data_IF_926850325494
#
_entry.id   IF_926850325494
#
_cell.length_a   1.000
_cell.length_b   1.000
_cell.length_c   1.000
_cell.angle_alpha   90.00
_cell.angle_beta   90.00
_cell.angle_gamma   90.00
#
_symmetry.space_group_name_H-M   'P 1'
#
loop_
_entity.id
_entity.type
_entity.pdbx_description
1 polymer ?
#
# COMPACT_ATOMS: atom_id res chain seq x y z
N UNK A 1 16.68 48.56 11.27
CA UNK A 1 16.50 47.63 10.18
C UNK A 1 16.60 46.38 11.23
N UNK A 2 17.07 46.27 12.64
CA UNK A 2 17.52 44.97 13.50
C UNK A 2 15.97 44.45 13.76
N UNK A 3 14.94 46.11 14.53
CA UNK A 3 13.55 45.01 14.55
C UNK A 3 12.71 44.68 13.97
N UNK A 4 12.53 44.68 12.48
CA UNK A 4 12.08 44.10 11.36
C UNK A 4 12.30 43.17 10.86
N UNK A 5 13.39 42.57 11.31
CA UNK A 5 14.52 41.33 10.69
C UNK A 5 13.40 40.21 12.34
N UNK A 6 13.45 40.70 13.37
CA UNK A 6 13.21 40.12 14.95
C UNK A 6 11.87 39.52 14.23
N UNK A 7 10.69 40.52 14.11
CA UNK A 7 9.19 40.69 13.66
C UNK A 7 9.05 39.32 12.53
N UNK A 8 9.70 39.04 11.19
CA UNK A 8 9.73 38.36 10.13
C UNK A 8 10.08 36.88 11.10
N UNK A 9 11.05 36.83 12.02
CA UNK A 9 11.99 35.65 12.29
C UNK A 9 10.46 34.66 13.35
N UNK A 10 9.87 35.71 13.97
CA UNK A 10 8.66 35.45 15.04
C UNK A 10 7.65 35.16 14.13
N UNK A 11 7.18 35.60 12.89
CA UNK A 11 5.99 35.52 12.37
C UNK A 11 6.19 33.96 11.30
N UNK A 12 7.61 33.68 11.43
CA UNK A 12 7.89 32.19 10.19
C UNK A 12 7.71 30.90 11.17
N UNK A 13 8.11 31.39 12.73
CA UNK A 13 8.07 29.98 13.96
C UNK A 13 6.53 29.67 14.05
N UNK A 14 5.55 30.84 14.44
CA UNK A 14 4.45 31.10 14.09
C UNK A 14 3.35 29.74 13.38
N UNK A 15 3.33 30.40 12.13
CA UNK A 15 3.49 29.88 11.41
C UNK A 15 3.60 27.86 11.26
N UNK A 16 4.84 27.51 11.49
CA UNK A 16 5.25 26.27 11.36
C UNK A 16 4.49 25.25 12.82
N UNK A 17 4.17 25.94 14.21
CA UNK A 17 3.82 25.46 14.79
C UNK A 17 2.05 25.26 14.74
N UNK A 18 1.69 25.69 13.59
CA UNK A 18 0.34 25.83 13.07
C UNK A 18 0.45 24.59 12.14
N UNK A 19 0.77 24.71 11.42
CA UNK A 19 0.83 22.88 10.59
C UNK A 19 1.32 21.70 11.26
N UNK A 20 2.04 21.47 12.39
CA UNK A 20 2.67 20.40 12.93
C UNK A 20 1.15 19.89 13.81
N UNK A 21 0.41 20.86 14.17
CA UNK A 21 -0.65 20.89 14.97
C UNK A 21 -1.91 20.14 14.38
N UNK A 22 -1.93 20.67 13.25
CA UNK A 22 -3.17 20.60 12.51
C UNK A 22 -2.91 19.26 12.01
N UNK A 23 -1.73 18.61 11.09
CA UNK A 23 -1.78 17.42 10.90
C UNK A 23 -1.35 16.21 12.15
N UNK A 24 -0.95 16.59 13.61
CA UNK A 24 -1.24 15.88 14.35
C UNK A 24 -2.88 15.74 14.58
N UNK A 25 -3.49 16.56 14.17
CA UNK A 25 -5.13 16.47 15.33
C UNK A 25 -5.94 15.82 13.53
N UNK A 26 -5.24 16.15 12.10
CA UNK A 26 -5.97 15.39 11.45
C UNK A 26 -5.88 13.77 11.36
N UNK A 27 -4.36 13.17 11.88
CA UNK A 27 -3.96 11.98 12.20
C UNK A 27 -4.55 11.44 13.18
N UNK A 28 -4.73 12.23 14.65
CA UNK A 28 -5.69 11.61 15.52
C UNK A 28 -6.97 11.34 15.34
N UNK A 29 -7.35 12.48 14.65
CA UNK A 29 -8.87 12.14 14.10
C UNK A 29 -9.07 10.38 13.31
N UNK A 30 -8.27 10.56 11.84
CA UNK A 30 -8.16 9.07 11.50
C UNK A 30 -7.78 7.88 12.45
N UNK A 31 -6.86 8.16 13.45
CA UNK A 31 -6.53 6.93 14.42
C UNK A 31 -7.94 6.54 15.42
N UNK A 32 -8.62 7.19 15.08
CA UNK A 32 -10.27 7.29 16.65
C UNK A 32 -11.36 6.99 15.48
N UNK A 33 -10.74 6.14 14.09
CA UNK A 33 -12.02 6.08 13.18
C UNK A 33 -12.59 7.67 12.56
N UNK A 34 -12.22 8.53 12.44
CA UNK A 34 -13.18 9.84 12.23
C UNK A 34 -12.46 10.34 10.59
N UNK A 35 -12.47 9.40 9.63
CA UNK A 35 -12.00 9.50 8.52
C UNK A 35 -12.24 10.82 7.95
N UNK A 36 -13.36 11.43 8.01
CA UNK A 36 -14.13 12.53 7.02
C UNK A 36 -13.71 13.97 7.83
N UNK A 37 -13.46 13.80 9.52
CA UNK A 37 -12.87 14.83 10.00
C UNK A 37 -11.20 14.66 9.72
N UNK A 38 -10.64 13.68 9.18
CA UNK A 38 -9.47 14.03 8.88
C UNK A 38 -9.01 14.58 7.80
N UNK A 39 -9.82 14.18 6.75
CA UNK A 39 -10.11 15.00 5.38
C UNK A 39 -9.93 16.29 5.62
N UNK A 40 -11.67 16.65 6.75
CA UNK A 40 -11.87 18.26 6.43
C UNK A 40 -10.76 19.16 7.14
N UNK A 41 -9.71 18.56 8.21
CA UNK A 41 -8.48 19.15 8.44
C UNK A 41 -7.99 19.49 7.50
N UNK A 42 -7.39 18.30 7.20
CA UNK A 42 -6.30 18.68 5.56
C UNK A 42 -6.98 19.81 4.68
N UNK A 43 -7.93 19.57 4.25
CA UNK A 43 -8.55 20.16 3.27
C UNK A 43 -9.12 21.92 3.56
N UNK A 44 -9.28 22.27 5.01
CA UNK A 44 -9.52 23.37 5.37
C UNK A 44 -8.12 23.97 5.34
N UNK A 45 -7.21 23.04 5.57
CA UNK A 45 -5.98 23.79 6.10
C UNK A 45 -4.88 23.88 5.06
N UNK A 46 -5.56 23.62 3.73
CA UNK A 46 -4.45 23.24 2.36
C UNK A 46 -3.64 24.31 2.33
N UNK A 47 -3.90 25.73 2.23
CA UNK A 47 -3.10 26.76 1.71
C UNK A 47 -1.69 26.85 2.68
N UNK A 48 -1.90 26.69 4.65
CA UNK A 48 -1.09 26.72 5.75
C UNK A 48 -0.34 25.51 4.97
N UNK A 49 -0.35 24.48 4.35
CA UNK A 49 0.68 23.31 4.47
C UNK A 49 1.39 23.41 3.23
N UNK A 50 1.18 24.48 1.95
CA UNK A 50 1.80 24.89 1.13
C UNK A 50 3.45 25.44 1.55
N UNK A 51 2.94 25.72 2.71
CA UNK A 51 5.02 26.42 3.03
C UNK A 51 5.26 25.84 4.15
N UNK A 52 4.79 24.06 3.95
CA UNK A 52 5.35 23.13 5.11
C UNK A 52 6.37 23.05 5.11
N UNK A 53 7.40 22.68 6.26
CA UNK A 53 8.55 21.71 5.98
C UNK A 53 8.44 20.36 5.54
N UNK A 54 9.41 19.71 4.98
CA UNK A 54 9.58 18.37 4.35
C UNK A 54 8.66 17.36 5.57
N UNK A 55 8.96 17.61 6.96
CA UNK A 55 8.62 16.58 8.04
C UNK A 55 7.43 16.78 7.89
N UNK A 56 6.60 17.66 7.82
CA UNK A 56 5.34 17.80 8.00
C UNK A 56 4.08 17.34 7.04
N UNK A 57 4.68 18.02 5.84
CA UNK A 57 4.30 17.09 4.35
C UNK A 57 4.12 15.90 4.41
N UNK A 58 5.66 15.26 4.46
CA UNK A 58 5.64 13.95 4.50
C UNK A 58 4.53 12.97 5.80
N UNK A 59 4.63 13.74 6.90
CA UNK A 59 3.36 13.11 7.71
C UNK A 59 1.76 13.75 6.70
N UNK A 60 1.73 14.05 6.13
CA UNK A 60 0.76 14.85 5.41
C UNK A 60 0.13 13.62 4.55
N UNK A 61 0.93 13.30 3.41
CA UNK A 61 1.03 12.55 2.63
C UNK A 61 0.87 11.20 3.42
N UNK A 62 1.59 10.87 4.25
CA UNK A 62 1.66 9.17 4.48
C UNK A 62 0.32 9.03 5.16
N UNK A 63 -0.36 10.31 5.90
CA UNK A 63 -1.99 10.07 6.05
C UNK A 63 -3.17 9.81 5.18
N UNK A 64 -2.83 10.88 3.90
CA UNK A 64 -3.77 10.95 2.90
C UNK A 64 -3.48 9.39 2.32
N UNK A 65 -2.25 8.79 1.83
CA UNK A 65 -2.24 7.67 1.44
C UNK A 65 -2.70 6.63 2.10
N UNK A 66 -3.32 6.67 4.01
CA UNK A 66 -4.09 5.74 4.24
C UNK A 66 -5.62 6.24 4.16
N UNK A 67 -5.79 7.53 3.68
CA UNK A 67 -6.96 8.17 3.66
C UNK A 67 -7.52 7.11 2.33
N UNK A 68 -6.93 7.48 2.26
CA UNK A 68 -7.21 6.92 0.52
C UNK A 68 -7.30 5.33 0.44
N UNK A 69 -6.78 4.52 0.81
CA UNK A 69 -6.69 3.30 1.14
C UNK A 69 -8.13 2.94 2.03
N UNK A 70 -8.72 3.67 3.32
CA UNK A 70 -9.53 3.52 3.75
C UNK A 70 -11.05 3.95 3.11
N UNK A 71 -11.06 4.72 1.94
CA UNK A 71 -11.79 5.04 0.35
C UNK A 71 -11.84 3.98 -0.48
N UNK A 72 -11.27 2.93 0.05
CA UNK A 72 -10.90 2.39 -1.72
C UNK A 72 -10.45 2.76 -2.15
N UNK A 73 -9.61 3.89 -2.42
CA UNK A 73 -9.08 4.69 -3.71
C UNK A 73 -7.89 4.18 -3.80
N UNK A 74 -7.50 3.10 -4.03
CA UNK A 74 -6.20 1.56 -4.12
C UNK A 74 -4.97 2.48 -5.22
N UNK A 75 -5.53 3.19 -5.99
CA UNK A 75 -4.36 3.54 -6.91
C UNK A 75 -4.11 4.78 -6.05
N UNK A 76 -4.79 5.95 -6.01
CA UNK A 76 -4.13 6.76 -4.89
C UNK A 76 -3.70 6.91 -3.94
N UNK A 77 -3.83 5.90 -3.22
CA UNK A 77 -3.06 5.30 -1.77
C UNK A 77 -1.35 4.79 -2.32
N UNK A 78 -1.68 3.88 -3.20
CA UNK A 78 -0.19 3.86 -3.86
C UNK A 78 0.61 4.72 -4.30
N UNK A 79 -0.03 5.46 -5.13
CA UNK A 79 0.97 6.82 -5.66
C UNK A 79 1.34 7.73 -4.05
N UNK A 80 0.45 7.85 -3.17
CA UNK A 80 1.25 8.71 -1.95
C UNK A 80 1.82 8.18 -1.47
N UNK A 81 1.95 6.32 -1.15
CA UNK A 81 3.09 5.94 -0.41
C UNK A 81 4.32 5.58 -1.51
N UNK A 82 4.43 5.59 -2.51
CA UNK A 82 5.48 6.10 -3.49
C UNK A 82 5.82 7.12 -3.43
N UNK A 83 5.26 7.88 -3.04
CA UNK A 83 5.45 9.85 -3.22
C UNK A 83 6.05 9.72 -2.07
N UNK A 84 5.50 9.71 -0.78
CA UNK A 84 6.51 8.97 0.75
C UNK A 84 7.79 8.71 0.54
N UNK A 85 7.98 7.13 -0.44
CA UNK A 85 8.94 6.68 -0.24
C UNK A 85 9.96 7.42 -1.04
N UNK A 86 9.70 8.16 -2.38
CA UNK A 86 10.60 9.00 -3.23
C UNK A 86 10.94 10.15 -2.84
N UNK A 87 10.31 10.89 -1.76
CA UNK A 87 10.71 12.31 -0.76
C UNK A 87 12.39 11.54 0.16
N UNK A 88 11.88 10.21 0.13
CA UNK A 88 13.27 9.75 1.01
C UNK A 88 12.99 9.82 2.28
N UNK A 89 11.40 9.63 2.85
CA UNK A 89 10.58 10.20 4.37
C UNK A 89 10.94 8.86 4.80
N UNK A 90 10.92 8.63 6.11
CA UNK A 90 11.33 7.36 7.06
C UNK A 90 10.16 7.30 7.78
N UNK A 91 9.29 6.51 8.12
CA UNK A 91 8.48 5.83 8.79
C UNK A 91 7.60 4.02 9.10
N UNK A 92 8.04 3.75 10.26
CA UNK A 92 8.65 2.58 11.20
C UNK A 92 7.55 1.69 10.62
N UNK A 93 6.19 2.03 10.28
CA UNK A 93 4.85 1.50 9.69
C UNK A 93 4.84 1.09 8.22
N UNK A 94 5.65 2.08 7.56
CA UNK A 94 5.72 2.39 6.05
C UNK A 94 5.49 0.58 5.60
N UNK A 95 6.15 -0.12 5.53
CA UNK A 95 6.06 -1.43 4.86
C UNK A 95 4.79 -2.15 5.05
N UNK A 96 4.55 -2.41 6.82
CA UNK A 96 3.30 -3.02 7.00
C UNK A 96 1.99 -2.38 6.54
N UNK A 97 2.24 -0.93 5.90
CA UNK A 97 0.62 -0.35 5.70
C UNK A 97 0.93 -0.65 3.94
N UNK A 98 1.92 -0.70 3.56
CA UNK A 98 2.37 -1.37 2.25
C UNK A 98 1.49 -2.49 1.60
N UNK A 99 1.96 -3.48 2.95
CA UNK A 99 1.71 -4.59 3.33
C UNK A 99 0.04 -4.90 3.12
N UNK A 100 -0.65 -4.05 4.18
CA UNK A 100 -1.54 -3.91 4.16
C UNK A 100 -2.84 -3.21 3.29
N UNK A 101 -2.00 -2.69 2.15
CA UNK A 101 -2.51 -1.51 1.36
C UNK A 101 -2.96 -3.08 0.29
N UNK A 102 -1.53 -4.17 0.09
CA UNK A 102 -2.03 -5.33 -1.17
C UNK A 102 -2.82 -5.91 -0.34
N UNK A 103 -3.31 -6.35 0.56
CA UNK A 103 -3.99 -7.42 1.32
C UNK A 103 -5.62 -7.03 0.90
N UNK A 104 -5.98 -5.47 1.25
CA UNK A 104 -6.91 -4.47 0.99
C UNK A 104 -7.61 -4.64 -0.55
N UNK A 105 -6.59 -4.43 -1.00
CA UNK A 105 -6.33 -4.67 -3.02
C UNK A 105 -7.29 -5.93 -3.07
N UNK A 106 -6.26 -7.04 -2.80
CA UNK A 106 -6.72 -8.22 -2.96
C UNK A 106 -8.05 -9.09 -2.74
N UNK A 107 -8.40 -8.28 -1.70
CA UNK A 107 -9.39 -8.69 -0.87
C UNK A 107 -10.93 -8.24 -2.16
N UNK A 108 -10.96 -7.00 -2.44
CA UNK A 108 -11.36 -6.24 -2.74
C UNK A 108 -11.96 -6.33 -4.54
N UNK A 109 -10.51 -7.03 -4.87
CA UNK A 109 -10.36 -8.13 -6.29
C UNK A 109 -11.43 -9.18 -5.79
N UNK A 110 -11.59 -10.05 -4.87
CA UNK A 110 -12.14 -10.98 -4.60
C UNK A 110 -13.52 -10.63 -4.43
N UNK A 111 -14.16 -10.20 -4.02
CA UNK A 111 -14.97 -9.39 -3.93
C UNK A 111 -15.80 -8.86 -5.59
N UNK A 112 -14.82 -8.41 -5.65
CA UNK A 112 -15.39 -8.13 -7.35
C UNK A 112 -15.47 -9.82 -8.25
N UNK A 113 -14.81 -10.12 -8.48
CA UNK A 113 -14.67 -11.61 -9.12
C UNK A 113 -16.00 -12.47 -8.36
N UNK A 114 -16.88 -12.63 -7.64
CA UNK A 114 -17.99 -13.11 -7.03
C UNK A 114 -18.50 -12.11 -7.65
N UNK A 115 -19.01 -11.20 -7.38
CA UNK A 115 -19.74 -9.98 -8.20
C UNK A 115 -19.78 -9.99 -9.93
N UNK A 116 -19.17 -10.56 -10.38
CA UNK A 116 -18.57 -10.95 -11.57
C UNK A 116 -17.94 -9.66 -12.41
N UNK A 117 -17.10 -8.58 -11.41
CA UNK A 117 -16.72 -7.20 -12.07
C UNK A 117 -15.03 -7.81 -12.66
N UNK A 118 -15.64 -8.59 -13.60
CA UNK A 118 -13.76 -9.05 -13.69
C UNK A 118 -13.13 -8.08 -13.71
N UNK A 119 -13.48 -7.25 -14.78
CA UNK A 119 -12.77 -6.27 -15.49
C UNK A 119 -11.87 -5.62 -14.28
N UNK A 120 -13.22 -5.40 -13.13
CA UNK A 120 -12.23 -4.27 -11.89
C UNK A 120 -11.35 -5.20 -11.38
N UNK A 121 -11.38 -6.30 -11.26
CA UNK A 121 -11.30 -7.19 -10.38
C UNK A 121 -9.58 -7.68 -10.46
N UNK A 122 -9.65 -7.82 -12.22
CA UNK A 122 -7.74 -7.70 -12.77
C UNK A 122 -7.35 -6.67 -12.87
N UNK A 123 -8.16 -5.44 -12.76
CA UNK A 123 -6.86 -4.07 -13.03
C UNK A 123 -6.65 -4.06 -11.23
N UNK A 124 -7.58 -4.46 -10.56
CA UNK A 124 -6.51 -4.47 -8.78
C UNK A 124 -5.96 -5.31 -8.68
N UNK A 125 -5.84 -6.68 -8.88
CA UNK A 125 -5.06 -7.35 -8.93
C UNK A 125 -3.90 -6.92 -9.54
N UNK A 126 -3.69 -6.38 -10.57
CA UNK A 126 -2.42 -6.05 -11.26
C UNK A 126 -1.92 -4.92 -10.42
N UNK A 127 -3.05 -4.04 -9.97
CA UNK A 127 -2.29 -3.27 -9.28
C UNK A 127 -1.16 -4.20 -7.81
N UNK A 128 -1.53 -4.70 -7.46
CA UNK A 128 -1.53 -5.76 -6.53
C UNK A 128 0.04 -6.15 -6.91
N UNK A 129 0.03 -6.74 -7.67
CA UNK A 129 1.18 -7.18 -8.29
C UNK A 129 2.23 -6.47 -8.44
N UNK A 130 2.24 -4.98 -9.51
CA UNK A 130 2.79 -3.64 -8.84
C UNK A 130 3.70 -3.33 -8.04
N UNK A 131 2.96 -3.63 -6.77
CA UNK A 131 3.28 -3.02 -5.64
C UNK A 131 4.36 -3.76 -5.49
N UNK A 132 4.66 -5.14 -5.20
CA UNK A 132 5.53 -5.83 -5.24
C UNK A 132 5.96 -6.90 -6.28
N UNK A 133 6.82 -6.57 -7.60
CA UNK A 133 6.50 -7.49 -8.76
C UNK A 133 7.49 -8.67 -8.70
N UNK A 134 8.33 -8.95 -7.09
CA UNK A 134 8.80 -10.33 -7.19
C UNK A 134 8.34 -11.50 -6.36
N UNK A 135 7.58 -10.77 -5.00
CA UNK A 135 6.99 -11.61 -4.53
C UNK A 135 4.92 -11.78 -4.84
N UNK A 136 4.87 -11.12 -5.27
CA UNK A 136 3.33 -10.99 -5.91
C UNK A 136 2.58 -11.51 -7.46
N UNK A 137 4.02 -12.52 -7.80
CA UNK A 137 3.85 -12.67 -8.92
C UNK A 137 2.46 -13.28 -9.27
N UNK A 138 1.64 -14.21 -8.52
CA UNK A 138 0.35 -15.05 -8.47
C UNK A 138 -0.62 -13.89 -8.88
N UNK A 139 -0.34 -12.90 -8.38
CA UNK A 139 -1.57 -11.53 -8.55
C UNK A 139 -1.95 -11.37 -9.96
N UNK A 140 -0.44 -11.35 -10.91
CA UNK A 140 -0.48 -11.11 -12.57
C UNK A 140 -0.94 -12.35 -13.03
N UNK A 141 -0.58 -13.49 -12.80
CA UNK A 141 -1.53 -14.59 -13.31
C UNK A 141 -3.40 -14.58 -12.63
N UNK A 142 -3.32 -13.91 -11.86
CA UNK A 142 -4.96 -13.93 -11.03
C UNK A 142 -5.78 -12.61 -12.36
N UNK A 143 -4.80 -11.52 -12.63
CA UNK A 143 -5.68 -10.60 -12.99
C UNK A 143 -5.27 -11.10 -14.68
N UNK A 144 -4.61 -11.80 -15.26
CA UNK A 144 -4.79 -12.63 -16.75
C UNK A 144 -6.64 -13.31 -16.23
N UNK A 145 -6.18 -13.96 -15.66
CA UNK A 145 -7.45 -14.66 -15.66
C UNK A 145 -8.59 -13.93 -15.19
N UNK A 146 -8.77 -13.18 -14.42
CA UNK A 146 -9.89 -12.12 -14.34
C UNK A 146 -10.55 -11.87 -15.39
N UNK A 147 -9.33 -11.17 -16.43
CA UNK A 147 -9.79 -10.49 -17.59
C UNK A 147 -10.23 -11.47 -18.48
N UNK A 148 -9.85 -12.32 -18.67
CA UNK A 148 -10.38 -13.50 -19.57
C UNK A 148 -11.56 -13.74 -19.47
N UNK A 149 -12.06 -13.98 -18.03
CA UNK A 149 -13.21 -13.89 -17.76
C UNK A 149 -14.47 -12.89 -17.99
N UNK A 150 -13.74 -12.05 -17.77
CA UNK A 150 -14.47 -10.53 -18.13
C UNK A 150 -14.37 -9.97 -19.43
N UNK A 151 -13.97 -11.08 -20.60
CA UNK A 151 -14.08 -10.91 -22.23
C UNK A 151 -12.80 -9.57 -22.27
N UNK A 152 -12.11 -9.38 -21.27
CA UNK A 152 -10.78 -8.12 -21.84
C UNK A 152 -9.72 -8.84 -21.90
N UNK A 153 -9.56 -9.30 -23.58
CA UNK A 153 -8.56 -10.17 -24.52
C UNK A 153 -7.27 -9.51 -24.08
N UNK A 154 -7.32 -8.34 -24.75
CA UNK A 154 -6.62 -7.16 -24.49
C UNK A 154 -5.68 -6.88 -23.17
N UNK A 155 -6.40 -6.72 -22.53
CA UNK A 155 -5.77 -6.78 -21.11
C UNK A 155 -5.16 -8.14 -20.69
N UNK A 156 -6.22 -9.38 -21.05
CA UNK A 156 -5.73 -10.82 -20.71
C UNK A 156 -4.68 -10.95 -21.51
N UNK A 157 -4.08 -10.57 -22.82
CA UNK A 157 -2.83 -10.46 -23.57
C UNK A 157 -1.82 -9.93 -22.98
N UNK A 158 -1.97 -8.76 -22.81
CA UNK A 158 -0.92 -8.04 -21.88
C UNK A 158 -0.32 -8.78 -20.86
N UNK A 159 -1.03 -9.46 -19.76
CA UNK A 159 -0.86 -9.85 -18.67
C UNK A 159 0.09 -11.24 -18.27
N UNK A 160 -0.77 -12.00 -19.71
CA UNK A 160 0.07 -12.99 -20.37
C UNK A 160 1.47 -13.08 -20.67
N UNK A 161 1.74 -12.04 -21.95
CA UNK A 161 2.86 -11.86 -22.14
C UNK A 161 3.80 -11.10 -21.47
N UNK A 162 3.54 -10.46 -20.04
CA UNK A 162 3.97 -9.82 -18.69
C UNK A 162 4.58 -11.20 -18.08
N UNK A 163 3.89 -12.32 -17.52
CA UNK A 163 3.96 -13.81 -16.81
C UNK A 163 5.27 -14.44 -17.87
N UNK A 164 4.72 -14.38 -19.41
CA UNK A 164 6.08 -15.24 -19.88
C UNK A 164 7.60 -14.16 -19.32
N UNK A 165 7.65 -13.02 -19.93
CA UNK A 165 8.32 -12.18 -19.72
C UNK A 165 9.36 -12.70 -18.55
N UNK A 166 8.47 -12.70 -17.18
CA UNK A 166 9.20 -13.02 -15.99
C UNK A 166 9.75 -13.94 -15.37
N UNK A 167 9.10 -15.16 -16.67
CA UNK A 167 9.15 -16.31 -16.74
C UNK A 167 8.51 -17.43 -15.65
N UNK A 168 7.03 -16.85 -15.11
CA UNK A 168 6.46 -17.57 -14.60
C UNK A 168 6.12 -18.75 -14.33
N UNK A 169 6.44 -19.59 -13.46
CA UNK A 169 6.43 -21.19 -13.59
C UNK A 169 4.82 -21.73 -13.07
N UNK A 170 4.11 -20.71 -12.43
CA UNK A 170 2.75 -20.98 -12.13
C UNK A 170 2.67 -20.89 -10.39
N UNK A 171 2.00 -21.40 -9.89
CA UNK A 171 1.55 -21.57 -8.54
C UNK A 171 2.12 -22.73 -7.85
N UNK A 172 3.40 -22.33 -7.02
CA UNK A 172 4.13 -23.95 -6.52
C UNK A 172 3.63 -24.21 -5.09
N UNK A 173 3.31 -24.74 -4.38
CA UNK A 173 3.09 -25.44 -2.76
C UNK A 173 4.42 -25.35 -2.77
N UNK A 174 5.02 -24.70 -1.73
CA UNK A 174 6.20 -25.50 -0.86
C UNK A 174 5.89 -25.68 0.28
N UNK A 175 6.15 -26.97 0.93
CA UNK A 175 6.19 -27.51 2.11
C UNK A 175 7.10 -27.13 2.88
N UNK A 176 7.04 -26.36 3.88
CA UNK A 176 7.79 -26.02 5.08
C UNK A 176 7.70 -26.52 6.63
N UNK A 177 8.77 -26.69 6.97
CA UNK A 177 8.95 -27.15 8.24
C UNK A 177 10.19 -26.41 9.03
N UNK A 178 9.93 -26.35 10.56
CA UNK A 178 10.41 -25.64 11.42
C UNK A 178 11.84 -26.52 12.04
N UNK A 179 12.94 -26.74 12.01
CA UNK A 179 13.70 -27.32 13.00
C UNK A 179 13.26 -27.00 14.44
N UNK A 180 13.46 -27.62 15.25
CA UNK A 180 12.98 -27.25 16.50
C UNK A 180 13.94 -26.61 17.55
N UNK A 181 15.13 -26.94 17.06
CA UNK A 181 16.33 -26.95 17.53
C UNK A 181 17.18 -25.52 17.08
N UNK A 182 16.98 -25.23 16.03
CA UNK A 182 17.66 -23.63 14.97
C UNK A 182 16.68 -23.18 14.56
N UNK A 183 15.41 -23.24 14.86
CA UNK A 183 13.87 -22.49 14.08
C UNK A 183 14.46 -22.07 12.57
N UNK A 184 15.38 -22.84 11.56
CA UNK A 184 15.68 -22.73 10.60
C UNK A 184 14.73 -23.65 9.43
N UNK A 185 13.98 -23.08 8.79
CA UNK A 185 13.47 -23.64 7.87
C UNK A 185 13.87 -24.35 6.97
N UNK A 186 13.05 -25.57 6.80
CA UNK A 186 13.94 -26.74 5.77
C UNK A 186 12.42 -27.12 5.29
N UNK A 187 13.05 -26.91 3.43
CA UNK A 187 12.13 -27.72 2.54
C UNK A 187 11.63 -29.09 2.07
N UNK A 188 10.85 -29.50 2.16
CA UNK A 188 10.49 -30.99 1.96
C UNK A 188 9.66 -31.30 0.90
N UNK A 189 9.57 -32.22 0.47
CA UNK A 189 9.24 -32.76 -0.57
C UNK A 189 7.50 -33.05 -0.07
N UNK A 190 6.76 -32.92 -1.08
CA UNK A 190 5.12 -32.95 -0.33
C UNK A 190 5.25 -34.52 0.17
N UNK A 191 5.72 -35.48 -0.38
CA UNK A 191 5.96 -37.11 0.20
C UNK A 191 6.44 -36.89 1.91
N UNK A 192 7.46 -36.62 1.61
CA UNK A 192 8.31 -36.43 2.98
C UNK A 192 7.58 -35.47 4.27
N UNK A 193 7.30 -34.18 3.86
CA UNK A 193 6.46 -33.21 4.60
C UNK A 193 4.26 -34.26 5.12
N UNK A 194 4.31 -35.14 4.77
CA UNK A 194 3.00 -35.69 4.87
C UNK A 194 3.61 -37.18 5.19
N UNK A 195 4.72 -37.74 5.45
CA UNK A 195 5.29 -38.43 6.37
C UNK A 195 5.78 -37.99 7.57
N UNK A 196 6.18 -37.06 7.55
CA UNK A 196 6.57 -36.42 8.42
C UNK A 196 5.55 -35.80 9.79
N UNK A 197 4.01 -35.07 8.85
CA UNK A 197 2.79 -35.11 9.63
C UNK A 197 2.74 -36.45 10.30
N UNK A 198 2.25 -37.48 9.89
CA UNK A 198 1.72 -38.88 10.41
C UNK A 198 2.90 -39.22 11.62
N UNK A 199 4.01 -38.35 11.76
CA UNK A 199 4.91 -38.87 12.74
C UNK A 199 4.88 -38.13 13.75
N UNK A 200 3.96 -36.81 14.41
CA UNK A 200 4.07 -36.45 14.97
C UNK A 200 2.61 -36.78 15.27
#
# INVERSE_FOLDING_TARGET
MKNKLFLLFILTMTFSFGQKKEVKKAIKLFNSGDVNGAVNILETNAALFEQADAKVLNQKIFLEAQIEQANKNFEAAYEKYTAFKAAGAVNSDYDAKVQSLTSDIVNNAIEDNAEKRFVDAASKLYLAYTINPETNQDYLYYAASSAVNGADFEGSLKYYNQLKEIRYEGITTRYLAKAAETGEEIEFSETEYNLYKKTK
#
